data_IF_984312694200
#
_entry.id   IF_984312694200
#
_cell.length_a   1.000
_cell.length_b   1.000
_cell.length_c   1.000
_cell.angle_alpha   90.00
_cell.angle_beta   90.00
_cell.angle_gamma   90.00
#
_symmetry.space_group_name_H-M   'P 1'
#
loop_
_entity.id
_entity.type
_entity.pdbx_description
1 polymer ?
#
# COMPACT_ATOMS: atom_id res chain seq x y z
N UNK A 1 -19.68 -0.84 -85.09
CA UNK A 1 -20.50 -0.82 -84.27
C UNK A 1 -19.56 -1.28 -82.76
N UNK A 2 -18.80 -0.98 -82.03
CA UNK A 2 -17.95 -1.66 -80.83
C UNK A 2 -18.32 -1.76 -79.79
N UNK A 3 -18.41 -2.92 -79.13
CA UNK A 3 -18.86 -2.99 -77.42
C UNK A 3 -18.05 -3.00 -76.91
N UNK A 4 -17.93 -2.18 -75.57
CA UNK A 4 -17.23 -2.27 -74.77
C UNK A 4 -17.61 -3.14 -73.42
N UNK A 5 -16.68 -3.74 -72.79
CA UNK A 5 -17.03 -4.92 -72.03
C UNK A 5 -16.43 -3.91 -70.99
N UNK A 6 -17.18 -3.81 -69.50
CA UNK A 6 -17.40 -3.52 -68.58
C UNK A 6 -17.13 -4.54 -67.72
N UNK A 7 -15.37 -4.99 -67.24
CA UNK A 7 -15.45 -5.37 -66.02
C UNK A 7 -15.68 -5.19 -64.64
N UNK A 8 -16.60 -5.72 -64.15
CA UNK A 8 -17.38 -5.56 -62.45
C UNK A 8 -16.02 -6.17 -61.46
N UNK A 9 -15.59 -5.40 -60.83
CA UNK A 9 -14.18 -6.02 -60.62
C UNK A 9 -14.91 -6.21 -58.70
N UNK A 10 -15.10 -7.37 -58.08
CA UNK A 10 -15.81 -7.81 -56.77
C UNK A 10 -14.37 -7.98 -55.67
N UNK A 11 -14.37 -6.60 -54.70
CA UNK A 11 -13.82 -6.89 -54.27
C UNK A 11 -14.11 -7.90 -52.64
N UNK A 12 -13.36 -8.71 -52.40
CA UNK A 12 -14.15 -9.74 -51.50
C UNK A 12 -12.96 -9.20 -50.28
N UNK A 13 -13.49 -8.60 -49.13
CA UNK A 13 -13.33 -8.14 -47.96
C UNK A 13 -12.97 -9.11 -47.08
N UNK A 14 -11.48 -9.71 -46.58
CA UNK A 14 -11.26 -10.69 -45.54
C UNK A 14 -11.22 -10.01 -44.21
N UNK A 15 -12.30 -10.65 -43.38
CA UNK A 15 -12.29 -10.05 -42.05
C UNK A 15 -11.04 -11.09 -41.54
N UNK A 16 -10.34 -10.53 -41.20
CA UNK A 16 -9.08 -11.02 -40.28
C UNK A 16 -9.91 -10.69 -38.72
N UNK A 17 -10.03 -12.31 -37.80
CA UNK A 17 -10.29 -12.22 -36.81
C UNK A 17 -9.57 -11.47 -36.02
N UNK A 18 -9.74 -10.25 -35.01
CA UNK A 18 -8.99 -9.41 -34.60
C UNK A 18 -8.50 -10.76 -32.88
N UNK A 19 -7.01 -11.24 -32.47
CA UNK A 19 -6.69 -11.51 -31.56
C UNK A 19 -6.81 -10.73 -30.35
N UNK A 20 -8.24 -10.90 -29.31
CA UNK A 20 -8.67 -10.07 -28.28
C UNK A 20 -6.86 -10.94 -26.86
N UNK A 21 -6.03 -10.44 -27.44
CA UNK A 21 -5.25 -10.78 -26.11
C UNK A 21 -5.98 -9.96 -24.66
N UNK A 22 -6.43 -10.91 -24.36
CA UNK A 22 -6.47 -10.66 -22.80
C UNK A 22 -5.27 -10.81 -22.03
N UNK A 23 -4.71 -9.12 -21.66
CA UNK A 23 -4.25 -8.99 -20.76
C UNK A 23 -4.07 -9.46 -19.21
N UNK A 24 -3.50 -10.69 -19.10
CA UNK A 24 -3.44 -11.27 -18.12
C UNK A 24 -3.17 -10.35 -17.05
N UNK A 25 -4.22 -9.59 -16.01
CA UNK A 25 -4.04 -9.04 -15.66
C UNK A 25 -2.67 -9.34 -14.16
N UNK A 26 -1.90 -8.90 -13.61
CA UNK A 26 -0.54 -9.70 -12.56
C UNK A 26 -1.48 -9.63 -11.60
N UNK A 27 -2.17 -11.16 -11.27
CA UNK A 27 -2.17 -11.50 -9.76
C UNK A 27 -2.11 -10.75 -8.35
N UNK A 28 -3.50 -10.36 -7.80
CA UNK A 28 -3.32 -9.15 -6.84
C UNK A 28 -2.20 -9.89 -5.81
N UNK A 29 -1.13 -8.81 -5.31
CA UNK A 29 -0.09 -9.56 -4.30
C UNK A 29 -0.76 -9.94 -2.87
N UNK A 30 -0.88 -11.07 -2.45
CA UNK A 30 -1.66 -11.54 -1.28
C UNK A 30 -1.02 -10.65 0.03
N UNK A 31 -1.30 -10.28 1.03
CA UNK A 31 -0.24 -9.94 1.93
C UNK A 31 0.48 -11.02 2.95
N UNK A 32 1.52 -10.93 3.13
CA UNK A 32 2.14 -12.17 3.75
C UNK A 32 1.75 -12.10 5.62
N UNK A 33 0.76 -13.50 5.53
CA UNK A 33 0.51 -13.56 7.10
C UNK A 33 1.21 -13.31 7.78
N UNK A 34 2.50 -13.64 7.80
CA UNK A 34 3.52 -13.80 8.95
C UNK A 34 4.19 -12.20 9.25
N UNK A 35 3.35 -11.37 8.41
CA UNK A 35 3.28 -10.07 8.89
C UNK A 35 2.64 -9.36 10.21
N UNK A 36 1.73 -10.38 10.73
CA UNK A 36 0.84 -9.89 11.45
C UNK A 36 0.45 -11.01 12.72
N UNK A 37 0.77 -10.50 13.60
CA UNK A 37 0.85 -11.67 14.92
C UNK A 37 -0.50 -10.62 15.74
N UNK A 38 -1.34 -11.23 16.28
CA UNK A 38 -2.13 -10.98 17.60
C UNK A 38 -2.50 -12.00 18.67
N UNK A 39 -1.53 -11.32 19.82
CA UNK A 39 -2.53 -11.80 20.98
C UNK A 39 -3.45 -11.43 22.12
N UNK A 40 -4.26 -11.82 22.27
CA UNK A 40 -5.68 -11.68 22.69
C UNK A 40 -5.40 -11.48 23.67
N UNK A 41 -4.73 -12.12 25.04
CA UNK A 41 -4.69 -11.95 26.15
C UNK A 41 -4.26 -10.64 26.76
N UNK A 42 -2.89 -10.27 25.87
CA UNK A 42 -2.61 -8.60 26.27
C UNK A 42 -3.34 -7.60 25.35
N UNK A 43 -4.07 -7.57 24.60
CA UNK A 43 -4.95 -7.13 23.36
C UNK A 43 -4.03 -6.59 22.79
N UNK A 44 -2.21 -7.32 22.01
CA UNK A 44 -1.40 -6.77 21.16
C UNK A 44 -1.31 -6.82 19.91
N UNK A 45 -1.43 -6.13 19.12
CA UNK A 45 -0.89 -6.45 16.98
C UNK A 45 0.16 -6.09 17.11
N UNK A 46 0.88 -6.98 16.97
CA UNK A 46 2.82 -6.63 16.08
C UNK A 46 2.46 -6.87 14.46
N UNK A 47 2.91 -5.91 13.91
CA UNK A 47 2.47 -5.71 12.39
C UNK A 47 4.12 -5.28 11.92
N UNK A 48 5.27 -6.25 11.23
CA UNK A 48 5.93 -6.20 10.80
C UNK A 48 6.15 -5.04 9.48
N UNK A 49 6.64 -3.78 10.13
CA UNK A 49 6.34 -3.06 8.74
C UNK A 49 7.95 -2.63 7.96
N UNK A 50 7.88 -3.20 6.70
CA UNK A 50 8.81 -3.37 6.05
C UNK A 50 8.81 -1.96 4.67
N UNK A 51 10.10 -0.92 4.84
CA UNK A 51 10.30 0.22 3.63
C UNK A 51 10.88 -0.21 2.87
N UNK A 52 10.56 -0.19 1.09
CA UNK A 52 11.78 -0.14 0.38
C UNK A 52 11.89 -1.47 -0.06
N UNK A 53 10.83 -2.68 -0.21
CA UNK A 53 10.58 -4.02 -0.47
C UNK A 53 11.46 -4.27 -1.96
N UNK A 54 12.73 -4.69 -2.77
CA UNK A 54 13.22 -4.23 -3.70
C UNK A 54 12.72 -5.00 -4.59
N UNK A 55 11.45 -6.10 -4.39
CA UNK A 55 10.93 -6.92 -5.81
C UNK A 55 9.64 -6.27 -6.07
N UNK A 56 9.00 -5.04 -5.56
CA UNK A 56 8.18 -4.50 -5.98
C UNK A 56 8.47 -3.19 -6.93
N UNK A 57 7.36 -2.95 -7.11
CA UNK A 57 7.41 -1.88 -8.64
C UNK A 57 7.78 -0.61 -8.61
N UNK A 58 8.02 -0.12 -7.24
CA UNK A 58 8.32 1.21 -6.80
C UNK A 58 9.51 0.84 -5.55
N UNK A 59 10.16 2.01 -5.47
CA UNK A 59 11.23 1.70 -4.18
C UNK A 59 10.50 2.44 -2.99
N UNK A 60 9.63 3.27 -3.34
CA UNK A 60 8.65 3.96 -2.30
C UNK A 60 7.49 2.78 -2.02
N UNK A 61 7.33 2.01 -1.22
CA UNK A 61 6.67 0.91 -0.68
C UNK A 61 6.50 0.65 0.63
N UNK A 62 6.02 0.46 1.60
CA UNK A 62 5.33 -0.37 2.42
C UNK A 62 4.69 -1.92 2.16
N UNK A 63 5.41 -3.06 2.70
CA UNK A 63 5.86 -4.52 2.26
C UNK A 63 5.07 -4.74 0.70
N UNK A 64 5.94 -4.06 -0.01
CA UNK A 64 5.57 -3.75 -1.39
C UNK A 64 4.12 -3.59 -2.17
N UNK A 65 2.86 -2.65 -0.81
CA UNK A 65 2.53 -2.17 -1.02
C UNK A 65 2.18 -0.43 -1.41
N UNK A 66 1.94 0.24 -2.23
CA UNK A 66 1.57 1.80 -2.32
C UNK A 66 0.40 1.89 -2.19
N UNK A 67 0.12 3.38 -2.29
CA UNK A 67 -0.98 4.23 -2.41
C UNK A 67 -2.10 3.43 -2.12
N UNK A 68 -1.96 3.27 -0.75
CA UNK A 68 -3.14 2.34 0.24
C UNK A 68 -3.74 1.22 -0.40
N UNK A 69 -3.07 0.56 -1.16
CA UNK A 69 -3.10 -0.95 -1.12
C UNK A 69 -3.66 -2.21 -0.81
N UNK A 70 -3.03 -1.87 0.50
CA UNK A 70 -2.50 -2.24 1.58
C UNK A 70 -3.86 -1.64 2.90
N UNK A 71 -4.69 -1.98 3.73
CA UNK A 71 -5.45 -2.08 4.78
C UNK A 71 -4.92 -2.41 5.73
N UNK A 72 -4.06 -2.37 7.27
CA UNK A 72 -3.99 -3.29 8.63
C UNK A 72 -5.54 -2.45 8.91
N UNK A 73 -6.33 -3.53 9.50
CA UNK A 73 -7.22 -3.28 10.59
C UNK A 73 -6.98 -3.58 11.68
N UNK A 74 -7.24 -2.68 13.28
CA UNK A 74 -6.42 -3.41 14.31
C UNK A 74 -7.88 -2.51 15.08
N UNK A 75 -7.89 -3.72 15.87
CA UNK A 75 -8.89 -3.10 17.07
C UNK A 75 -8.52 -2.09 17.81
N UNK A 76 -9.88 -1.38 18.26
CA UNK A 76 -9.78 0.18 18.91
C UNK A 76 -9.41 0.03 20.71
N UNK A 77 -8.53 0.41 20.91
CA UNK A 77 -8.06 0.52 21.81
C UNK A 77 -6.76 -1.01 22.18
N UNK A 78 -6.27 -1.54 21.55
CA UNK A 78 -5.09 -2.79 21.37
C UNK A 78 -3.94 -1.46 21.35
N UNK A 79 -2.96 -2.40 21.69
CA UNK A 79 -1.51 -2.01 21.65
C UNK A 79 -0.77 -2.36 20.51
N UNK A 80 -0.33 -1.43 19.72
CA UNK A 80 -0.06 -1.76 18.41
C UNK A 80 2.03 -1.80 18.82
N UNK A 81 2.19 -2.68 18.53
CA UNK A 81 3.66 -2.59 18.32
C UNK A 81 4.66 -2.90 16.73
N UNK A 82 4.99 -2.00 16.11
CA UNK A 82 5.42 -1.78 14.85
C UNK A 82 6.79 -2.12 14.42
N UNK A 83 7.40 -3.26 14.50
CA UNK A 83 9.08 -3.14 14.17
C UNK A 83 8.88 -2.79 12.73
N UNK A 84 10.21 -1.89 12.50
CA UNK A 84 10.37 -0.99 11.43
C UNK A 84 11.52 -1.72 10.63
N UNK A 85 11.66 -2.11 9.33
CA UNK A 85 13.53 -2.13 8.58
C UNK A 85 13.18 -1.20 7.06
N UNK A 86 13.68 -0.68 7.41
CA UNK A 86 14.29 -0.33 5.64
C UNK A 86 14.61 -1.36 4.95
N UNK A 87 14.80 -1.60 4.14
CA UNK A 87 15.27 -3.10 2.81
C UNK A 87 15.92 -2.36 1.99
N UNK A 88 15.47 -0.96 1.31
CA UNK A 88 16.31 -0.11 0.05
C UNK A 88 17.36 1.02 0.19
N UNK A 89 17.55 1.02 -0.66
CA UNK A 89 19.07 1.74 -0.78
C UNK A 89 18.56 3.77 -0.03
N UNK A 90 17.57 3.85 -0.67
CA UNK A 90 17.18 5.23 -0.02
C UNK A 90 16.29 5.18 1.38
N UNK A 91 17.01 6.37 2.20
CA UNK A 91 16.11 6.02 4.12
C UNK A 91 15.22 6.33 3.33
N UNK A 92 14.19 5.82 4.23
CA UNK A 92 12.90 5.84 4.44
C UNK A 92 12.12 5.56 6.21
N UNK A 93 11.14 6.07 6.49
CA UNK A 93 10.84 6.70 7.47
C UNK A 93 9.20 6.07 7.47
N UNK A 94 8.82 6.07 9.33
CA UNK A 94 7.13 5.70 9.24
C UNK A 94 6.36 6.65 10.19
N UNK A 95 5.28 7.17 10.04
CA UNK A 95 4.55 8.24 10.45
C UNK A 95 2.77 7.56 10.19
N UNK A 96 2.37 7.41 11.36
CA UNK A 96 0.74 7.23 11.45
C UNK A 96 0.17 8.66 11.57
N UNK A 97 -0.18 9.25 10.20
CA UNK A 97 -1.00 10.65 9.91
C UNK A 97 -2.48 10.30 9.93
N UNK A 98 -3.23 11.09 9.45
CA UNK A 98 -4.81 11.13 9.28
C UNK A 98 -5.29 10.44 8.25
N UNK A 99 -6.31 9.65 8.31
CA UNK A 99 -6.44 9.05 6.55
C UNK A 99 -7.03 9.64 5.97
N UNK A 100 -7.55 11.21 6.40
CA UNK A 100 -8.55 11.50 5.75
C UNK A 100 -7.74 12.93 5.06
N UNK A 101 -8.29 13.82 4.41
CA UNK A 101 -7.92 15.07 3.51
C UNK A 101 -6.54 14.50 2.49
N UNK A 102 -6.05 15.49 1.83
CA UNK A 102 -4.67 15.43 1.02
C UNK A 102 -3.24 14.63 1.47
N UNK A 103 -2.72 13.58 1.13
CA UNK A 103 -1.53 13.31 1.43
C UNK A 103 -0.21 14.49 2.05
N UNK A 104 -0.22 14.11 2.98
CA UNK A 104 0.92 15.03 3.11
C UNK A 104 2.47 14.96 2.31
N UNK A 105 3.18 15.80 2.15
CA UNK A 105 4.32 15.85 1.66
C UNK A 105 5.58 15.51 2.59
N UNK A 106 5.38 15.99 3.87
CA UNK A 106 6.45 15.02 4.96
C UNK A 106 6.07 14.67 6.38
N UNK A 107 6.27 14.05 6.69
CA UNK A 107 5.74 13.64 8.38
C UNK A 107 6.17 14.75 9.70
N UNK A 108 6.00 14.83 10.37
CA UNK A 108 5.85 15.55 11.75
C UNK A 108 4.19 16.07 12.19
N UNK A 109 3.39 15.36 11.92
CA UNK A 109 2.04 15.27 12.00
C UNK A 109 1.27 14.17 12.56
N UNK A 110 2.10 13.24 13.32
CA UNK A 110 1.40 11.65 13.75
C UNK A 110 -0.16 12.43 14.86
N UNK A 111 -1.48 11.25 13.80
CA UNK A 111 -2.28 11.33 14.65
C UNK A 111 -2.39 10.47 15.57
N UNK A 112 -1.56 9.78 15.53
CA UNK A 112 -1.80 8.84 17.00
C UNK A 112 0.05 9.25 17.62
N UNK A 113 -0.52 9.76 19.48
CA UNK A 113 1.09 9.82 20.08
C UNK A 113 2.26 8.82 19.85
N UNK A 114 3.28 8.52 19.76
CA UNK A 114 4.15 7.91 19.43
C UNK A 114 4.56 6.67 18.25
N UNK A 115 3.29 7.42 17.49
CA UNK A 115 3.22 6.20 16.02
C UNK A 115 4.03 6.95 14.98
N UNK A 116 5.47 7.03 15.16
CA UNK A 116 6.43 7.44 14.23
C UNK A 116 7.86 6.85 14.60
N UNK A 117 8.20 6.61 13.67
CA UNK A 117 9.72 6.30 13.53
C UNK A 117 10.66 7.57 13.87
N UNK A 118 12.21 7.38 14.71
CA UNK A 118 13.25 7.69 14.78
C UNK A 118 13.37 8.41 13.17
N UNK A 119 14.57 9.62 13.75
CA UNK A 119 14.88 10.54 12.21
C UNK A 119 13.84 10.89 10.91
N UNK A 120 12.63 11.12 11.18
CA UNK A 120 11.18 11.10 10.27
C UNK A 120 11.44 11.73 9.28
N UNK A 121 12.22 12.84 9.24
CA UNK A 121 12.43 13.40 7.81
C UNK A 121 13.89 12.99 7.19
N UNK A 122 14.56 12.51 7.77
CA UNK A 122 15.93 11.85 7.10
C UNK A 122 15.94 10.98 6.78
N UNK A 123 14.61 9.92 7.24
CA UNK A 123 14.79 8.86 7.76
C UNK A 123 15.82 7.54 8.21
N UNK A 124 15.77 6.21 7.99
CA UNK A 124 16.73 5.40 8.53
C UNK A 124 17.44 4.67 6.93
N UNK A 125 18.45 4.64 7.06
CA UNK A 125 19.05 4.17 5.94
C UNK A 125 19.07 2.77 6.30
N UNK A 126 19.55 1.84 4.52
CA UNK A 126 19.40 0.30 4.51
C UNK A 126 19.74 0.03 5.57
N UNK A 127 18.93 -1.24 5.86
CA UNK A 127 18.78 -2.15 6.94
C UNK A 127 18.97 -1.11 8.53
N UNK A 128 18.57 -0.11 8.05
CA UNK A 128 17.95 0.47 9.75
C UNK A 128 16.41 0.09 9.84
N UNK A 129 16.74 0.32 11.36
CA UNK A 129 15.73 -0.53 12.26
C UNK A 129 14.76 0.05 13.45
N UNK A 130 13.82 0.00 13.62
CA UNK A 130 12.95 1.14 14.68
C UNK A 130 11.69 0.21 15.11
N UNK A 131 11.20 0.87 16.13
CA UNK A 131 10.01 0.11 16.82
C UNK A 131 9.10 0.97 17.17
N UNK A 132 7.96 1.22 16.69
CA UNK A 132 7.17 2.13 17.08
C UNK A 132 6.09 1.14 18.01
N UNK A 133 5.93 1.95 19.04
CA UNK A 133 4.82 1.34 20.13
C UNK A 133 3.38 2.21 20.25
N UNK A 134 2.66 2.22 20.48
CA UNK A 134 1.23 3.30 20.53
C UNK A 134 -0.06 2.38 20.70
N UNK A 135 -1.18 3.14 21.68
CA UNK A 135 -1.64 2.59 21.27
C UNK A 135 -3.62 2.73 20.46
N UNK A 136 -4.07 1.85 19.61
CA UNK A 136 -4.92 2.26 18.56
C UNK A 136 -6.13 2.99 19.26
N UNK A 137 -5.74 4.26 19.05
CA UNK A 137 -6.74 5.64 19.63
C UNK A 137 -6.89 6.73 18.69
N UNK A 138 -7.84 7.94 18.41
CA UNK A 138 -9.07 7.19 18.53
C UNK A 138 -9.25 5.84 17.35
N UNK A 139 -10.37 5.55 17.65
CA UNK A 139 -11.09 4.94 16.03
C UNK A 139 -11.22 5.86 14.92
N UNK A 140 -11.12 5.30 13.54
CA UNK A 140 -11.13 5.57 12.80
C UNK A 140 -10.10 5.53 11.38
N UNK A 141 -10.48 6.43 10.22
CA UNK A 141 -9.45 5.56 9.33
C UNK A 141 -7.86 6.73 9.59
N UNK A 142 -6.57 6.25 9.30
CA UNK A 142 -5.57 6.42 9.23
C UNK A 142 -4.44 6.14 8.09
N UNK A 143 -3.91 6.76 7.79
CA UNK A 143 -2.68 6.34 6.95
C UNK A 143 -1.32 6.01 7.60
N UNK A 144 -0.18 4.96 7.03
CA UNK A 144 0.81 4.82 7.33
C UNK A 144 1.99 5.18 6.29
N UNK A 145 2.32 6.39 6.45
CA UNK A 145 3.05 7.04 5.14
C UNK A 145 4.54 7.06 5.37
N UNK A 146 5.72 7.31 4.30
CA UNK A 146 6.72 7.51 4.93
C UNK A 146 6.74 9.09 5.44
N UNK A 147 7.61 9.26 6.21
CA UNK A 147 7.67 11.00 6.78
C UNK A 147 8.96 11.73 5.80
N UNK A 148 9.55 10.92 4.90
CA UNK A 148 11.09 11.63 4.45
C UNK A 148 10.32 12.17 3.28
N UNK A 149 10.70 13.80 3.16
CA UNK A 149 9.89 14.98 2.07
C UNK A 149 9.51 14.05 0.60
N UNK A 150 8.33 14.35 0.09
CA UNK A 150 8.35 13.72 -1.39
C UNK A 150 7.56 12.20 -1.50
N UNK A 151 8.30 11.11 -0.30
CA UNK A 151 7.80 10.10 -0.55
C UNK A 151 6.56 9.57 -0.27
N UNK A 152 6.05 9.93 -0.08
CA UNK A 152 4.23 9.90 0.28
C UNK A 152 3.68 10.45 -0.70
N UNK A 153 3.72 11.43 -1.35
CA UNK A 153 2.92 11.94 -2.31
C UNK A 153 3.31 10.95 -3.62
N UNK A 154 4.89 10.81 -3.70
CA UNK A 154 5.18 9.68 -4.60
C UNK A 154 4.56 8.00 -4.21
N UNK A 155 3.50 7.88 -3.76
CA UNK A 155 2.90 6.83 -3.23
C UNK A 155 3.22 6.03 -2.02
N UNK A 156 4.26 6.42 -1.50
CA UNK A 156 4.83 5.76 0.27
C UNK A 156 3.82 5.52 1.08
N UNK A 157 3.04 4.87 0.89
CA UNK A 157 1.27 4.81 1.80
C UNK A 157 0.72 3.58 1.89
N UNK A 158 0.36 3.15 3.24
CA UNK A 158 -0.60 2.20 3.28
C UNK A 158 -1.97 2.36 4.15
N UNK A 159 -3.23 2.10 3.91
CA UNK A 159 -4.01 2.24 5.08
C UNK A 159 -3.99 1.49 6.44
N UNK A 160 -4.36 2.41 7.21
CA UNK A 160 -4.62 1.83 8.27
C UNK A 160 -6.05 2.06 9.36
N UNK A 161 -7.20 1.48 9.93
CA UNK A 161 -7.87 1.51 10.43
C UNK A 161 -8.61 0.86 11.73
N UNK A 162 -8.66 1.91 12.79
CA UNK A 162 -8.76 1.42 14.53
C UNK A 162 -9.93 1.38 14.17
N UNK A 163 -10.76 0.22 14.18
CA UNK A 163 -11.82 0.03 14.10
C UNK A 163 -12.63 -0.75 15.62
N UNK A 164 -13.74 0.01 16.32
CA UNK A 164 -14.20 -0.82 17.12
C UNK A 164 -14.97 -1.54 17.65
N UNK A 165 -15.79 -2.05 16.16
CA UNK A 165 -15.63 -3.44 15.89
C UNK A 165 -15.40 -4.84 15.78
N UNK A 166 -13.62 -4.36 15.55
CA UNK A 166 -13.23 -5.70 14.80
C UNK A 166 -12.59 -6.33 16.41
N UNK A 167 -12.89 -7.65 16.78
CA UNK A 167 -12.78 -8.42 17.40
C UNK A 167 -10.96 -8.83 17.87
N UNK A 168 -10.35 -8.94 16.45
CA UNK A 168 -8.99 -9.29 16.19
C UNK A 168 -8.46 -8.31 14.67
N UNK A 169 -7.26 -8.07 15.01
CA UNK A 169 -6.07 -7.51 13.45
C UNK A 169 -6.55 -8.17 12.51
N UNK A 170 -7.05 -7.50 10.97
CA UNK A 170 -6.66 -8.29 9.93
C UNK A 170 -6.02 -7.19 8.90
N UNK A 171 -5.31 -8.22 7.89
CA UNK A 171 -4.85 -7.29 6.63
C UNK A 171 -5.66 -7.64 5.54
N UNK A 172 -6.08 -6.42 4.54
CA UNK A 172 -7.25 -6.76 3.62
C UNK A 172 -6.49 -5.60 2.19
N UNK A 173 -6.88 -6.40 0.88
CA UNK A 173 -6.54 -5.37 -0.28
C UNK A 173 -7.52 -4.67 -0.17
N UNK A 174 -7.06 -3.02 -0.60
CA UNK A 174 -8.45 -1.71 -0.58
C UNK A 174 -9.49 -2.64 -1.66
N UNK A 175 -9.76 -3.65 -2.59
CA UNK A 175 -9.95 -3.52 -3.77
C UNK A 175 -10.84 -4.04 -2.86
N UNK A 176 -11.15 -5.39 -1.73
CA UNK A 176 -11.31 -6.18 -1.29
C UNK A 176 -12.47 -5.53 -0.38
N UNK A 177 -12.44 -4.01 0.24
CA UNK A 177 -13.00 -3.54 1.18
C UNK A 177 -14.39 -2.71 0.97
N UNK A 178 -15.18 -2.85 -0.38
CA UNK A 178 -16.36 -2.13 -1.02
C UNK A 178 -17.40 -2.54 -0.49
#
# INVERSE_FOLDING_TARGET
MTYRSLAVAVLVSVAVPGMVHSQEQPAAKTPNPAWLKWNADTKTVTFQLIAGVPAAASPFNFNGFTEGKLTLIVPAGATVVMPFVNEDGVPHSAEVASGTGPIPNMGGQAAIPRAYTINLLEGLPQGGKDVMRFTAAPSGPFRIICGVPGHAPAGMWIDMKVDPSATEPAMALTSTLK
#
